data_IF_337538632450
#
_entry.id   IF_337538632450
#
_cell.length_a   1.000
_cell.length_b   1.000
_cell.length_c   1.000
_cell.angle_alpha   90.00
_cell.angle_beta   90.00
_cell.angle_gamma   90.00
#
_symmetry.space_group_name_H-M   'P 1'
#
loop_
_entity.id
_entity.type
_entity.pdbx_description
1 polymer ?
#
# COMPACT_ATOMS: atom_id res chain seq x y z
N UNK A 1 -35.02 -63.99 3.03
CA UNK A 1 -34.89 -62.54 3.46
C UNK A 1 -33.75 -61.97 3.38
N UNK A 2 -33.92 -61.33 2.09
CA UNK A 2 -33.00 -60.09 1.19
C UNK A 2 -32.67 -59.08 2.00
N UNK A 3 -31.69 -58.55 2.39
CA UNK A 3 -31.59 -56.90 3.72
C UNK A 3 -30.65 -56.49 2.13
N UNK A 4 -31.54 -55.83 1.19
CA UNK A 4 -30.91 -54.39 0.86
C UNK A 4 -29.92 -53.42 1.12
N UNK A 5 -28.74 -53.26 0.07
CA UNK A 5 -27.82 -52.30 0.56
C UNK A 5 -28.20 -50.87 0.04
N UNK A 6 -28.59 -50.22 1.05
CA UNK A 6 -28.48 -48.55 0.87
C UNK A 6 -27.26 -47.77 0.55
N UNK A 7 -26.62 -47.17 -0.54
CA UNK A 7 -26.11 -46.88 -1.27
C UNK A 7 -26.47 -45.49 -1.55
N UNK A 8 -26.11 -44.49 0.09
CA UNK A 8 -26.43 -43.12 -0.01
C UNK A 8 -25.98 -42.83 -1.74
N UNK A 9 -26.49 -42.33 -2.38
CA UNK A 9 -26.77 -41.29 -3.92
C UNK A 9 -26.06 -39.67 -3.18
N UNK A 10 -25.02 -39.53 -3.62
CA UNK A 10 -24.69 -38.31 -3.19
C UNK A 10 -25.10 -37.44 -4.33
N UNK A 11 -26.01 -36.80 -3.99
CA UNK A 11 -26.22 -35.59 -5.81
C UNK A 11 -24.86 -34.94 -6.43
N UNK A 12 -24.47 -35.34 -7.53
CA UNK A 12 -23.01 -34.94 -7.68
C UNK A 12 -23.28 -32.82 -8.23
N UNK A 13 -24.74 -32.49 -8.13
CA UNK A 13 -25.33 -31.04 -8.87
C UNK A 13 -24.53 -29.93 -7.05
N UNK A 14 -24.33 -30.81 -6.21
CA UNK A 14 -23.69 -29.54 -4.96
C UNK A 14 -22.17 -29.39 -5.30
N UNK A 15 -21.69 -30.46 -5.41
CA UNK A 15 -19.92 -31.16 -5.51
C UNK A 15 -19.54 -30.39 -6.77
N UNK A 16 -20.08 -30.29 -8.00
CA UNK A 16 -19.79 -28.97 -9.50
C UNK A 16 -20.16 -27.93 -8.63
N UNK A 17 -21.02 -27.32 -8.35
CA UNK A 17 -21.04 -26.24 -7.64
C UNK A 17 -20.02 -25.40 -6.47
N UNK A 18 -19.84 -26.17 -5.57
CA UNK A 18 -18.58 -25.87 -4.56
C UNK A 18 -17.59 -25.76 -5.25
N UNK A 19 -16.83 -26.95 -6.36
CA UNK A 19 -16.08 -27.29 -7.14
C UNK A 19 -15.65 -26.20 -7.51
N UNK A 20 -16.45 -25.22 -8.47
CA UNK A 20 -16.63 -24.03 -9.46
C UNK A 20 -16.17 -22.94 -8.52
N UNK A 21 -17.33 -22.89 -7.11
CA UNK A 21 -16.69 -22.02 -5.80
C UNK A 21 -15.27 -21.57 -5.43
N UNK A 22 -15.13 -22.97 -5.43
CA UNK A 22 -13.44 -23.04 -4.55
C UNK A 22 -12.58 -22.87 -5.54
N UNK A 23 -12.97 -23.23 -7.21
CA UNK A 23 -11.62 -23.01 -8.02
C UNK A 23 -11.60 -21.08 -8.73
N UNK A 24 -13.02 -20.68 -8.51
CA UNK A 24 -12.85 -19.26 -8.95
C UNK A 24 -12.57 -18.70 -7.99
N UNK A 25 -12.82 -18.69 -6.21
CA UNK A 25 -12.34 -17.84 -5.22
C UNK A 25 -10.82 -18.08 -5.16
N UNK A 26 -10.50 -19.08 -5.83
CA UNK A 26 -8.68 -19.30 -5.68
C UNK A 26 -8.06 -18.95 -6.64
N UNK A 27 -8.57 -18.16 -8.11
CA UNK A 27 -7.97 -17.72 -8.99
C UNK A 27 -7.87 -15.98 -8.56
N UNK A 28 -9.43 -15.51 -7.84
CA UNK A 28 -9.97 -13.77 -7.36
C UNK A 28 -8.15 -13.81 -6.44
N UNK A 29 -8.15 -14.95 -5.22
CA UNK A 29 -7.14 -15.09 -4.40
C UNK A 29 -5.59 -14.69 -4.92
N UNK A 30 -5.60 -15.41 -5.80
CA UNK A 30 -4.07 -15.14 -6.62
C UNK A 30 -4.18 -13.47 -7.06
N UNK A 31 -5.13 -13.22 -8.00
CA UNK A 31 -5.05 -12.06 -8.34
C UNK A 31 -4.75 -10.94 -7.40
N UNK A 32 -5.53 -10.70 -6.49
CA UNK A 32 -5.17 -9.73 -5.14
C UNK A 32 -4.11 -9.43 -4.78
N UNK A 33 -3.42 -10.66 -4.33
CA UNK A 33 -2.17 -11.17 -4.04
C UNK A 33 -1.29 -10.53 -4.64
N UNK A 34 -1.48 -10.53 -6.43
CA UNK A 34 -0.60 -10.44 -7.33
C UNK A 34 -0.80 -8.93 -7.46
N UNK A 35 -1.60 -8.06 -7.09
CA UNK A 35 -2.20 -6.74 -7.39
C UNK A 35 -1.55 -6.16 -5.85
N UNK A 36 -1.63 -6.64 -4.69
CA UNK A 36 -1.07 -6.06 -3.42
C UNK A 36 0.88 -5.99 -3.94
N UNK A 37 0.86 -7.11 -4.21
CA UNK A 37 2.59 -7.00 -4.46
C UNK A 37 3.04 -6.45 -4.76
N UNK A 38 2.03 -5.91 -6.64
CA UNK A 38 2.51 -4.24 -7.58
C UNK A 38 2.47 -3.30 -6.78
N UNK A 39 1.55 -3.08 -6.28
CA UNK A 39 1.20 -2.06 -6.00
C UNK A 39 2.28 -1.95 -3.98
N UNK A 40 3.04 -2.50 -3.71
CA UNK A 40 3.70 -2.44 -2.44
C UNK A 40 5.27 -2.58 -3.41
N UNK A 41 5.31 -3.20 -4.56
CA UNK A 41 6.95 -2.81 -5.06
C UNK A 41 6.76 -1.40 -5.51
N UNK A 42 5.76 -1.02 -6.06
CA UNK A 42 5.71 0.41 -7.01
C UNK A 42 6.17 1.67 -5.85
N UNK A 43 5.32 1.47 -4.37
CA UNK A 43 5.37 2.42 -3.66
C UNK A 43 7.10 2.14 -3.14
N UNK A 44 7.23 1.16 -2.79
CA UNK A 44 8.75 0.51 -1.72
C UNK A 44 9.95 1.15 -2.70
N UNK A 45 9.23 1.23 -3.83
CA UNK A 45 10.88 1.94 -5.39
C UNK A 45 10.43 3.13 -4.95
N UNK A 46 9.53 3.65 -5.37
CA UNK A 46 9.54 5.19 -5.16
C UNK A 46 9.74 5.67 -3.62
N UNK A 47 9.61 5.43 -2.71
CA UNK A 47 9.73 5.93 -1.25
C UNK A 47 11.43 5.47 -1.34
N UNK A 48 11.81 4.26 -1.42
CA UNK A 48 13.20 4.00 -1.21
C UNK A 48 14.26 5.26 -2.25
N UNK A 49 14.34 4.90 -3.51
CA UNK A 49 14.42 5.92 -4.09
C UNK A 49 14.21 7.61 -3.85
N UNK A 50 13.11 7.88 -3.24
CA UNK A 50 12.89 9.20 -3.23
C UNK A 50 13.90 9.73 -2.07
N UNK A 51 13.55 8.91 -0.83
CA UNK A 51 14.23 8.72 0.57
C UNK A 51 15.65 8.86 0.55
N UNK A 52 16.09 7.81 -0.37
CA UNK A 52 17.91 7.40 0.01
C UNK A 52 18.75 9.14 -0.88
N UNK A 53 17.89 8.92 -2.19
CA UNK A 53 18.17 10.41 -2.37
C UNK A 53 18.28 11.89 -1.69
N UNK A 54 17.16 11.72 -0.26
CA UNK A 54 17.63 13.23 0.16
C UNK A 54 18.38 12.65 1.28
N UNK A 55 18.86 11.31 2.02
CA UNK A 55 20.14 11.08 2.71
C UNK A 55 21.33 11.00 1.80
N UNK A 56 21.40 10.74 0.85
CA UNK A 56 23.01 10.88 0.16
C UNK A 56 23.30 12.28 -0.57
N UNK A 57 22.07 13.14 -1.08
CA UNK A 57 22.34 14.15 -1.15
C UNK A 57 21.67 15.55 -0.23
N UNK A 58 21.92 15.08 0.71
CA UNK A 58 21.38 15.92 1.82
C UNK A 58 21.24 17.41 1.56
N UNK A 59 22.87 18.15 1.32
CA UNK A 59 23.16 19.62 1.13
C UNK A 59 21.86 20.18 0.08
N UNK A 60 21.92 19.13 -1.17
CA UNK A 60 21.25 19.45 -1.85
C UNK A 60 19.30 19.86 -1.47
N UNK A 61 19.00 18.52 -1.28
CA UNK A 61 17.91 18.22 -0.54
C UNK A 61 17.50 19.53 0.38
N UNK A 62 18.56 20.09 1.53
CA UNK A 62 18.24 21.50 2.41
C UNK A 62 18.09 22.41 1.22
N UNK A 63 18.98 22.49 0.74
CA UNK A 63 18.90 23.66 0.08
C UNK A 63 17.96 24.27 -1.50
N UNK A 64 17.12 22.88 -2.11
CA UNK A 64 15.90 22.70 -1.91
C UNK A 64 14.45 23.34 -1.36
N UNK A 65 15.02 22.62 -0.23
CA UNK A 65 13.52 22.80 0.48
C UNK A 65 13.40 24.45 1.27
N UNK A 66 14.70 25.35 1.24
CA UNK A 66 15.30 26.62 1.39
C UNK A 66 14.38 27.36 0.16
N UNK A 67 14.57 26.82 -1.02
CA UNK A 67 13.29 27.32 -2.09
C UNK A 67 11.92 27.00 -2.27
N UNK A 68 11.40 26.00 -1.51
CA UNK A 68 9.49 25.80 -1.23
C UNK A 68 9.16 27.14 -0.46
N UNK A 69 7.73 27.20 -0.54
CA UNK A 69 7.50 28.96 0.09
C UNK A 69 6.88 27.65 1.36
N UNK A 70 7.69 27.29 2.30
CA UNK A 70 7.66 26.98 3.60
C UNK A 70 8.08 28.01 4.64
N UNK A 71 7.66 27.90 5.32
CA UNK A 71 7.85 28.51 7.36
C UNK A 71 10.02 28.25 7.32
N UNK A 72 10.09 29.01 7.98
CA UNK A 72 11.82 28.90 7.75
C UNK A 72 12.19 27.95 9.17
N UNK A 73 11.45 28.14 10.07
CA UNK A 73 11.41 26.98 11.27
C UNK A 73 11.19 25.46 10.86
N UNK A 74 10.18 25.35 10.07
CA UNK A 74 9.90 23.55 9.30
C UNK A 74 10.90 23.62 8.71
N UNK A 75 11.92 24.32 8.11
CA UNK A 75 13.11 23.46 7.11
C UNK A 75 13.80 22.65 7.71
N UNK A 76 14.30 23.01 8.92
CA UNK A 76 15.32 21.95 9.16
C UNK A 76 14.43 20.82 10.07
N UNK A 77 13.12 20.93 10.79
CA UNK A 77 12.86 20.00 10.78
C UNK A 77 12.56 18.92 9.63
N UNK A 78 11.83 19.53 8.95
CA UNK A 78 11.10 18.71 7.53
C UNK A 78 12.94 18.31 6.49
N UNK A 79 13.63 18.63 7.04
CA UNK A 79 14.98 18.07 6.36
C UNK A 79 15.43 16.81 6.90
N UNK A 80 15.32 16.60 8.17
CA UNK A 80 15.53 15.20 8.75
C UNK A 80 14.17 14.31 8.41
N UNK A 81 13.37 14.60 8.84
CA UNK A 81 11.99 14.18 9.22
C UNK A 81 11.25 13.29 7.65
N UNK A 82 11.18 14.42 6.73
CA UNK A 82 11.07 13.98 5.27
C UNK A 82 11.56 12.55 5.08
N UNK A 83 13.27 12.34 4.69
CA UNK A 83 13.51 10.94 4.45
C UNK A 83 13.44 10.03 5.45
N UNK A 84 13.39 10.74 7.18
CA UNK A 84 13.13 9.27 7.68
C UNK A 84 11.38 8.57 7.62
N UNK A 85 10.53 9.14 7.19
CA UNK A 85 9.06 9.17 7.13
C UNK A 85 9.30 8.02 5.66
N UNK A 86 9.72 8.88 4.65
CA UNK A 86 10.32 7.71 3.79
C UNK A 86 10.14 6.36 3.51
N UNK A 87 11.45 6.55 4.41
CA UNK A 87 12.66 5.11 4.88
C UNK A 87 12.08 4.22 5.38
N UNK A 88 11.28 5.13 6.61
CA UNK A 88 10.67 4.51 7.77
C UNK A 88 9.23 3.72 7.14
N UNK A 89 8.88 4.11 6.33
CA UNK A 89 7.73 4.00 5.77
C UNK A 89 7.92 2.48 4.65
N UNK A 90 8.58 3.03 3.84
CA UNK A 90 9.22 1.71 3.05
C UNK A 90 9.97 -0.05 4.23
N UNK A 91 10.43 0.68 5.35
CA UNK A 91 10.78 -0.61 6.35
C UNK A 91 9.50 -1.37 6.84
N UNK A 92 8.49 -0.42 7.23
CA UNK A 92 7.18 -0.86 7.19
C UNK A 92 6.80 -1.73 6.67
N UNK A 93 6.70 -1.59 5.57
CA UNK A 93 5.86 -2.36 3.99
C UNK A 93 6.98 -3.77 3.38
N UNK A 94 7.85 -3.97 4.24
CA UNK A 94 8.42 -5.00 4.19
C UNK A 94 8.45 -6.02 5.06
N UNK A 95 7.92 -5.72 6.28
CA UNK A 95 7.53 -6.31 7.37
C UNK A 95 6.28 -6.97 7.04
N UNK A 96 5.97 -8.14 6.93
CA UNK A 96 4.23 -8.70 6.90
C UNK A 96 3.83 -8.11 7.84
N UNK A 97 3.59 -8.48 9.34
CA UNK A 97 3.33 -8.25 10.53
C UNK A 97 2.43 -6.45 10.55
N UNK A 98 3.70 -5.69 9.70
CA UNK A 98 3.45 -4.13 10.35
C UNK A 98 3.01 -3.23 8.88
N UNK A 99 2.91 -4.71 7.84
CA UNK A 99 2.38 -4.03 6.12
C UNK A 99 1.43 -3.02 6.05
N UNK A 100 -0.15 -3.44 6.74
CA UNK A 100 -0.97 -2.41 6.94
C UNK A 100 -0.41 -1.22 7.53
N UNK A 101 0.02 -1.17 8.23
CA UNK A 101 0.55 0.21 8.88
C UNK A 101 1.50 1.00 7.64
N UNK A 102 2.32 0.43 7.61
CA UNK A 102 3.18 0.95 5.76
C UNK A 102 2.44 1.11 4.80
N UNK A 103 1.59 0.73 4.39
CA UNK A 103 0.51 0.80 3.39
C UNK A 103 -0.22 2.24 3.73
N UNK A 104 -0.65 2.20 4.63
CA UNK A 104 -1.52 3.50 5.44
C UNK A 104 -0.87 4.59 5.23
N UNK A 105 0.59 4.32 5.79
CA UNK A 105 1.25 6.11 6.09
C UNK A 105 2.07 6.23 4.76
N UNK A 106 2.07 5.14 3.62
CA UNK A 106 2.64 5.16 2.00
C UNK A 106 1.17 6.28 1.42
N UNK A 107 0.29 5.99 1.74
CA UNK A 107 -1.09 6.57 1.49
C UNK A 107 -1.30 7.87 2.00
N UNK A 108 -0.76 8.22 3.22
CA UNK A 108 -0.73 9.40 4.01
C UNK A 108 0.25 10.30 2.94
N UNK A 109 1.42 9.81 3.23
CA UNK A 109 2.86 10.53 2.35
C UNK A 109 2.13 10.89 1.40
N UNK A 110 1.55 10.01 0.02
CA UNK A 110 1.27 10.47 -0.85
C UNK A 110 0.11 11.07 -1.50
N UNK A 111 -0.76 11.23 -0.37
CA UNK A 111 -2.00 12.26 -0.40
C UNK A 111 -1.02 13.28 -0.12
N UNK A 112 -0.55 13.64 1.03
CA UNK A 112 0.21 15.35 1.52
C UNK A 112 1.20 15.46 0.21
N UNK A 113 1.87 15.16 -0.53
CA UNK A 113 2.59 14.81 -1.65
C UNK A 113 1.93 15.66 -2.52
N UNK A 114 0.82 14.64 -2.86
CA UNK A 114 -0.61 15.42 -4.13
C UNK A 114 -1.23 16.35 -3.82
N UNK A 115 -1.19 16.84 -2.60
CA UNK A 115 -1.94 18.35 -2.16
C UNK A 115 -1.00 18.95 -2.47
N UNK A 116 0.43 19.12 -1.96
CA UNK A 116 1.38 19.97 -2.18
C UNK A 116 1.74 20.17 -3.53
N UNK A 117 1.94 19.18 -4.84
CA UNK A 117 1.88 19.88 -5.96
C UNK A 117 0.89 19.66 -6.44
N UNK A 118 -0.44 20.28 -6.36
CA UNK A 118 -1.63 20.94 -6.75
C UNK A 118 -1.36 21.53 -6.27
N UNK A 119 -1.02 22.69 -5.24
CA UNK A 119 -0.63 23.65 -4.76
C UNK A 119 0.10 24.47 -5.86
N UNK A 120 1.09 23.65 -6.10
CA UNK A 120 2.31 24.45 -6.35
C UNK A 120 1.54 24.66 -8.26
N UNK A 121 0.92 23.75 -8.30
CA UNK A 121 0.63 23.60 -9.94
C UNK A 121 -0.92 24.70 -10.35
N UNK A 122 -1.12 24.91 -9.20
CA UNK A 122 -2.26 26.36 -9.33
C UNK A 122 -1.93 27.59 -8.86
N UNK A 123 -0.43 27.83 -8.59
CA UNK A 123 0.70 28.86 -8.39
C UNK A 123 -0.14 29.73 -7.31
N UNK A 124 -0.60 28.99 -6.42
CA UNK A 124 -1.16 29.74 -5.37
C UNK A 124 -0.45 30.16 -4.25
N UNK A 125 0.88 30.42 -4.19
CA UNK A 125 2.40 30.92 -3.31
C UNK A 125 2.44 32.14 -4.39
N UNK A 126 2.30 32.63 -5.95
CA UNK A 126 2.32 33.64 -6.41
C UNK A 126 3.88 33.20 -7.64
N UNK A 127 4.03 32.43 -7.29
CA UNK A 127 5.33 32.11 -8.22
C UNK A 127 5.19 30.39 -8.17
N UNK A 128 6.14 29.45 -9.13
CA UNK A 128 6.13 28.06 -9.47
C UNK A 128 7.82 28.09 -8.72
N UNK A 129 7.29 26.87 -7.53
CA UNK A 129 8.50 26.80 -6.77
C UNK A 129 9.47 25.88 -7.97
N UNK A 130 10.79 25.72 -7.25
CA UNK A 130 11.71 25.18 -7.87
C UNK A 130 11.45 23.46 -8.02
N UNK A 131 11.18 22.58 -8.76
CA UNK A 131 10.81 21.02 -9.44
C UNK A 131 12.38 20.22 -9.03
N UNK A 132 13.22 21.38 -8.31
CA UNK A 132 14.25 20.67 -8.28
C UNK A 132 14.75 19.65 -7.50
N UNK A 133 14.73 18.38 -7.72
CA UNK A 133 14.79 16.85 -6.97
C UNK A 133 15.27 16.09 -8.11
N UNK A 134 16.55 15.18 -7.93
CA UNK A 134 16.97 14.46 -8.85
C UNK A 134 16.16 13.57 -9.95
N UNK A 135 15.29 12.81 -9.27
CA UNK A 135 14.20 11.86 -10.10
C UNK A 135 13.18 12.25 -10.89
N UNK A 136 13.18 13.77 -10.51
CA UNK A 136 11.54 14.43 -10.87
C UNK A 136 11.79 15.77 -11.41
N UNK A 137 13.40 16.57 -11.79
CA UNK A 137 13.55 17.71 -12.33
C UNK A 137 13.57 17.87 -13.79
N UNK A 138 12.78 17.30 -14.50
CA UNK A 138 12.74 17.32 -15.67
C UNK A 138 11.07 17.08 -15.85
N UNK A 139 10.09 16.84 -14.39
CA UNK A 139 8.88 17.13 -14.82
C UNK A 139 7.93 17.61 -14.09
N UNK A 140 6.81 18.41 -15.13
CA UNK A 140 5.86 19.52 -14.51
C UNK A 140 5.15 19.41 -13.19
N UNK A 141 4.94 20.19 -12.37
CA UNK A 141 3.78 20.05 -11.20
C UNK A 141 2.76 19.24 -11.94
N UNK A 142 2.54 19.48 -12.98
CA UNK A 142 1.12 19.10 -13.35
C UNK A 142 0.91 17.34 -13.44
N UNK A 143 2.05 17.18 -14.14
CA UNK A 143 2.65 15.39 -14.31
C UNK A 143 2.85 14.84 -12.88
N UNK A 144 3.58 16.00 -11.86
CA UNK A 144 4.04 15.14 -10.58
C UNK A 144 2.36 15.19 -9.69
N UNK A 145 1.76 16.09 -9.98
CA UNK A 145 0.61 15.87 -9.04
C UNK A 145 -0.59 14.30 -9.93
N UNK A 146 -0.80 14.11 -10.97
CA UNK A 146 -1.34 13.15 -12.17
C UNK A 146 -0.47 11.98 -11.50
N UNK A 147 0.71 12.09 -11.07
CA UNK A 147 1.80 10.75 -11.05
C UNK A 147 1.54 10.20 -9.48
N UNK A 148 1.50 11.26 -8.66
CA UNK A 148 1.01 10.96 -7.19
C UNK A 148 -0.37 10.46 -6.63
N UNK A 149 -0.87 11.36 -7.58
CA UNK A 149 -2.65 10.62 -7.55
C UNK A 149 -3.06 9.73 -8.07
N UNK A 150 -1.90 8.81 -9.39
CA UNK A 150 -2.42 7.56 -10.13
C UNK A 150 -1.69 6.47 -9.05
N UNK A 151 -0.57 6.92 -7.88
CA UNK A 151 -0.01 5.78 -7.17
C UNK A 151 -0.55 6.18 -5.97
N UNK A 152 -1.44 6.73 -5.90
CA UNK A 152 -2.41 7.42 -4.34
C UNK A 152 -3.52 5.61 -4.80
N UNK A 153 -4.33 6.26 -5.81
CA UNK A 153 -5.38 5.39 -6.57
C UNK A 153 -5.55 3.87 -6.57
N UNK A 154 -3.88 3.47 -6.98
CA UNK A 154 -3.46 2.12 -7.01
C UNK A 154 -3.18 1.69 -5.55
N UNK A 155 -2.54 2.65 -4.65
CA UNK A 155 -2.36 2.34 -3.00
C UNK A 155 -3.60 1.66 -2.33
N UNK A 156 -4.70 2.41 -2.41
CA UNK A 156 -5.60 2.35 -1.93
C UNK A 156 -6.46 1.32 -2.05
N UNK A 157 -6.71 0.62 -2.76
CA UNK A 157 -7.43 -1.09 -2.87
C UNK A 157 -6.41 -1.49 -2.39
N UNK A 158 -5.32 -1.72 -2.94
CA UNK A 158 -4.02 -2.52 -2.06
C UNK A 158 -4.31 -2.92 -0.65
N UNK A 159 -4.33 -1.66 -0.02
CA UNK A 159 -4.41 -1.37 1.46
C UNK A 159 -5.75 -2.15 1.68
N UNK A 160 -6.92 -1.94 0.98
CA UNK A 160 -8.62 -2.19 1.59
C UNK A 160 -8.37 -3.89 1.11
N UNK A 161 -7.60 -4.60 0.48
CA UNK A 161 -7.30 -5.99 0.00
C UNK A 161 -6.73 -6.35 1.57
N UNK A 162 -5.27 -6.13 1.54
CA UNK A 162 -4.65 -6.47 2.69
C UNK A 162 -5.23 -6.43 4.13
N UNK A 163 -6.24 -5.14 3.67
CA UNK A 163 -6.90 -5.57 5.49
C UNK A 163 -7.92 -6.66 5.51
N UNK A 164 -8.65 -6.60 4.54
CA UNK A 164 -9.41 -8.06 4.36
C UNK A 164 -8.71 -9.50 4.55
N UNK A 165 -7.32 -9.10 3.89
CA UNK A 165 -6.99 -10.93 3.94
C UNK A 165 -6.46 -11.17 5.30
N UNK A 166 -5.90 -9.95 6.21
CA UNK A 166 -5.46 -10.32 7.50
C UNK A 166 -6.60 -10.60 8.62
N UNK A 167 -7.40 -10.03 8.06
CA UNK A 167 -8.99 -9.99 9.00
C UNK A 167 -9.66 -11.15 8.59
N UNK A 168 -9.28 -11.96 7.38
CA UNK A 168 -10.16 -12.96 7.05
C UNK A 168 -9.00 -14.25 7.76
N UNK A 169 -7.77 -13.98 7.92
CA UNK A 169 -6.56 -15.21 8.39
C UNK A 169 -7.02 -15.11 10.05
N UNK A 170 -7.22 -13.69 10.85
CA UNK A 170 -7.75 -13.59 12.23
C UNK A 170 -9.25 -14.16 12.61
N UNK A 171 -9.65 -14.84 11.67
CA UNK A 171 -11.38 -15.34 11.65
C UNK A 171 -10.72 -16.84 11.68
N UNK A 172 -10.66 -17.64 11.00
CA UNK A 172 -9.75 -18.92 10.68
C UNK A 172 -9.33 -19.13 11.47
N UNK A 173 -8.43 -18.36 12.11
CA UNK A 173 -7.50 -18.81 13.40
C UNK A 173 -8.13 -18.85 14.83
N UNK A 174 -9.11 -17.97 14.59
CA UNK A 174 -10.33 -18.02 16.22
C UNK A 174 -11.34 -19.43 16.11
N UNK A 175 -11.30 -19.50 14.71
CA UNK A 175 -12.57 -20.26 15.01
C UNK A 175 -11.93 -22.31 14.98
N UNK A 176 -10.90 -22.31 14.51
CA UNK A 176 -9.51 -23.44 14.36
C UNK A 176 -9.58 -23.61 15.81
N UNK A 177 -9.19 -22.62 16.89
CA UNK A 177 -8.69 -22.55 18.29
C UNK A 177 -9.87 -22.76 19.19
N UNK A 178 -11.62 -22.60 18.42
CA UNK A 178 -12.63 -22.94 19.37
C UNK A 178 -12.92 -24.13 18.70
N UNK A 179 -12.82 -24.40 18.50
CA UNK A 179 -12.94 -26.17 17.77
C UNK A 179 -11.80 -27.49 18.05
N UNK A 180 -10.95 -26.71 18.70
CA UNK A 180 -10.14 -27.66 19.25
C UNK A 180 -10.37 -27.61 20.28
N UNK A 181 -10.62 -26.57 21.89
CA UNK A 181 -11.04 -26.02 22.78
C UNK A 181 -12.24 -26.85 23.19
N UNK A 182 -13.29 -27.68 21.46
CA UNK A 182 -14.16 -28.10 21.96
C UNK A 182 -14.08 -29.76 21.56
N UNK A 183 -13.36 -30.23 21.50
CA UNK A 183 -13.13 -31.79 21.10
C UNK A 183 -11.87 -32.15 22.38
N UNK A 184 -11.63 -31.52 23.30
CA UNK A 184 -11.32 -31.80 24.30
C UNK A 184 -12.37 -31.67 25.72
N UNK A 185 -13.17 -31.67 25.73
CA UNK A 185 -14.39 -31.40 26.34
C UNK A 185 -15.32 -32.66 26.66
#
# INVERSE_FOLDING_TARGET
MERSGNYIQHDGTGVAGTVSKKAKQSKWQTYMEWYILIALVMLILLLFFTGLGKVFNHAAFVSQLHKQPLPQWSMSILSYLLPMLELGTVLLMCIPQVRIWGLGLAILLMTAYSIYAYLAYIEIYGYVPCACGKVFEKMSWKQHFQFNLAVTLLAAPAWLMEYKLKKAIKTMHSESRRGFDQQER
#
